data_IF_540975425478
#
_entry.id   IF_540975425478
#
_cell.length_a   1.000
_cell.length_b   1.000
_cell.length_c   1.000
_cell.angle_alpha   90.00
_cell.angle_beta   90.00
_cell.angle_gamma   90.00
#
_symmetry.space_group_name_H-M   'P 1'
#
loop_
_entity.id
_entity.type
_entity.pdbx_description
1 polymer ?
#
# COMPACT_ATOMS: atom_id res chain seq x y z
N UNK A 1 -26.58 46.65 -1.63
CA UNK A 1 -27.47 46.55 -1.13
C UNK A 1 -27.82 45.04 -1.48
N UNK A 2 -27.22 44.27 -0.59
CA UNK A 2 -27.06 42.76 -0.46
C UNK A 2 -27.85 41.97 -0.02
N UNK A 3 -28.59 41.41 -1.29
CA UNK A 3 -30.26 40.53 -1.27
C UNK A 3 -29.53 39.20 -0.75
N UNK A 4 -28.58 38.50 -0.09
CA UNK A 4 -28.31 37.20 0.14
C UNK A 4 -28.46 37.11 1.64
N UNK A 5 -28.84 38.08 2.28
CA UNK A 5 -29.17 37.96 3.94
C UNK A 5 -30.75 37.69 4.42
N UNK A 6 -31.12 37.42 4.05
CA UNK A 6 -32.31 36.48 4.19
C UNK A 6 -32.31 35.25 4.64
N UNK A 7 -31.98 35.73 5.92
CA UNK A 7 -31.18 33.91 6.71
C UNK A 7 -32.76 33.81 6.92
N UNK A 8 -33.29 32.53 6.38
CA UNK A 8 -34.29 31.49 7.24
C UNK A 8 -33.37 31.07 8.55
N UNK A 9 -34.39 31.99 9.53
CA UNK A 9 -34.14 31.17 10.94
C UNK A 9 -35.23 30.22 10.75
N UNK A 10 -34.51 29.46 10.65
CA UNK A 10 -35.53 27.74 11.07
C UNK A 10 -35.62 28.36 12.46
N UNK A 11 -36.92 27.94 12.79
CA UNK A 11 -36.79 28.28 14.67
C UNK A 11 -36.33 26.81 15.00
N UNK A 12 -35.52 26.96 15.54
CA UNK A 12 -34.82 25.37 16.48
C UNK A 12 -35.91 25.10 17.44
N UNK A 13 -36.80 24.04 16.34
CA UNK A 13 -38.16 23.39 16.84
C UNK A 13 -37.28 22.09 17.74
N UNK A 14 -37.02 22.57 19.47
CA UNK A 14 -36.53 21.26 19.83
C UNK A 14 -37.86 20.37 20.42
N UNK A 15 -37.77 19.55 19.38
CA UNK A 15 -38.67 18.30 19.17
C UNK A 15 -38.22 17.67 21.14
N UNK A 16 -38.63 17.63 21.82
CA UNK A 16 -38.50 16.98 22.94
C UNK A 16 -37.92 15.40 22.46
N UNK A 17 -36.93 15.00 22.88
CA UNK A 17 -36.43 13.19 22.54
C UNK A 17 -37.45 12.50 23.04
N UNK A 18 -37.80 11.34 22.40
CA UNK A 18 -38.79 10.82 23.08
C UNK A 18 -37.90 9.77 24.42
N UNK A 19 -38.88 9.50 25.61
CA UNK A 19 -37.77 8.99 26.97
C UNK A 19 -38.32 7.65 26.77
N UNK A 20 -37.85 6.86 27.53
CA UNK A 20 -38.18 5.23 27.36
C UNK A 20 -37.55 4.75 26.35
N UNK A 21 -38.41 3.24 26.24
CA UNK A 21 -38.24 2.51 24.84
C UNK A 21 -38.24 3.02 23.64
N UNK A 22 -39.72 3.65 23.09
CA UNK A 22 -39.30 4.54 22.25
C UNK A 22 -38.11 5.49 21.95
N UNK A 23 -37.78 6.08 22.80
CA UNK A 23 -35.93 7.11 22.93
C UNK A 23 -35.04 6.14 22.89
N UNK A 24 -34.47 4.62 23.14
CA UNK A 24 -33.85 3.88 22.97
C UNK A 24 -33.55 3.12 21.37
N UNK A 25 -35.33 3.30 21.02
CA UNK A 25 -35.50 2.88 19.65
C UNK A 25 -35.11 3.90 18.19
N UNK A 26 -35.11 4.88 18.82
CA UNK A 26 -34.93 6.29 17.85
C UNK A 26 -33.55 6.72 18.16
N UNK A 27 -32.49 6.51 19.42
CA UNK A 27 -31.15 6.38 19.43
C UNK A 27 -30.25 5.81 18.54
N UNK A 28 -31.16 4.09 19.03
CA UNK A 28 -30.34 3.10 17.46
C UNK A 28 -30.61 2.91 16.67
N UNK A 29 -31.68 3.96 16.16
CA UNK A 29 -32.05 4.28 14.88
C UNK A 29 -30.87 5.27 14.21
N UNK A 30 -30.93 6.41 14.81
CA UNK A 30 -29.75 7.70 14.38
C UNK A 30 -28.51 6.82 14.89
N UNK A 31 -28.33 6.00 15.50
CA UNK A 31 -26.43 5.51 15.71
C UNK A 31 -26.62 4.78 14.64
N UNK A 32 -27.48 4.08 14.36
CA UNK A 32 -27.23 3.08 12.67
C UNK A 32 -27.18 4.43 11.55
N UNK A 33 -28.02 4.79 11.43
CA UNK A 33 -28.13 5.63 10.28
C UNK A 33 -26.79 6.48 10.14
N UNK A 34 -25.57 7.21 10.93
CA UNK A 34 -24.92 7.81 11.49
C UNK A 34 -23.73 6.67 10.61
N UNK A 35 -23.64 5.27 11.17
CA UNK A 35 -22.76 4.28 10.45
C UNK A 35 -22.52 4.74 9.20
N UNK A 36 -23.65 4.40 8.68
CA UNK A 36 -23.64 4.82 7.17
C UNK A 36 -23.42 5.84 6.45
N UNK A 37 -23.87 7.38 7.17
CA UNK A 37 -23.24 8.18 6.59
C UNK A 37 -21.90 8.34 6.73
N UNK A 38 -21.28 7.85 7.44
CA UNK A 38 -19.99 7.92 8.35
C UNK A 38 -19.24 6.94 7.07
N UNK A 39 -19.62 5.62 6.69
CA UNK A 39 -19.25 5.40 5.79
C UNK A 39 -19.30 6.20 4.48
N UNK A 40 -20.53 6.36 3.76
CA UNK A 40 -20.78 7.54 2.68
C UNK A 40 -19.34 8.32 2.54
N UNK A 41 -19.26 9.46 3.93
CA UNK A 41 -18.12 9.79 3.32
C UNK A 41 -16.54 9.81 3.24
N UNK A 42 -16.40 8.60 3.84
CA UNK A 42 -14.71 8.30 3.99
C UNK A 42 -15.02 7.14 2.44
N UNK A 43 -16.37 7.03 2.05
CA UNK A 43 -15.86 6.38 0.74
C UNK A 43 -15.64 7.14 -0.77
N UNK A 44 -16.62 8.38 -0.17
CA UNK A 44 -16.51 9.99 -1.02
C UNK A 44 -14.87 10.24 -0.86
N UNK A 45 -14.40 10.37 0.18
CA UNK A 45 -13.38 10.88 0.36
C UNK A 45 -12.01 10.33 -0.30
N UNK A 46 -12.39 8.57 -0.28
CA UNK A 46 -11.28 8.07 -0.84
C UNK A 46 -11.38 8.08 -2.36
N UNK A 47 -12.35 7.77 -2.71
CA UNK A 47 -12.70 8.40 -4.53
C UNK A 47 -12.62 9.71 -4.69
N UNK A 48 -12.51 10.67 -3.92
CA UNK A 48 -12.08 11.86 -4.26
C UNK A 48 -10.62 12.31 -4.18
N UNK A 49 -9.70 11.98 -3.17
CA UNK A 49 -8.44 11.39 -2.86
C UNK A 49 -7.38 10.93 -3.56
N UNK A 50 -7.90 9.35 -3.56
CA UNK A 50 -6.57 8.10 -3.75
C UNK A 50 -7.00 7.93 -4.99
N UNK A 51 -8.23 7.53 -5.52
CA UNK A 51 -8.56 7.27 -6.61
C UNK A 51 -7.90 7.92 -8.10
N UNK A 52 -8.43 9.42 -7.97
CA UNK A 52 -7.42 9.96 -8.81
C UNK A 52 -6.16 9.89 -9.27
N UNK A 53 -5.17 10.21 -7.72
CA UNK A 53 -3.72 9.92 -7.55
C UNK A 53 -3.49 8.37 -8.30
N UNK A 54 -3.93 7.21 -8.26
CA UNK A 54 -3.71 5.73 -8.72
C UNK A 54 -3.83 5.90 -9.80
N UNK A 55 -4.83 6.10 -10.22
CA UNK A 55 -5.37 6.08 -11.57
C UNK A 55 -4.12 7.09 -12.87
N UNK A 56 -3.71 8.05 -12.58
CA UNK A 56 -2.72 9.23 -12.90
C UNK A 56 -1.47 8.30 -12.72
N UNK A 57 -1.20 7.58 -11.53
CA UNK A 57 0.09 7.09 -11.58
C UNK A 57 -0.08 5.67 -11.89
N UNK A 58 -0.44 4.82 -12.38
CA UNK A 58 -0.58 3.60 -12.77
C UNK A 58 -0.77 3.93 -14.37
N UNK A 59 -1.26 5.15 -14.86
CA UNK A 59 -1.10 5.39 -16.29
C UNK A 59 0.32 5.74 -16.95
N UNK A 60 0.91 6.75 -15.89
CA UNK A 60 2.33 6.72 -15.52
C UNK A 60 2.74 5.43 -15.79
N UNK A 61 2.96 4.91 -14.70
CA UNK A 61 3.78 3.68 -15.05
C UNK A 61 3.73 2.79 -15.60
N UNK A 62 2.63 2.56 -16.27
CA UNK A 62 2.31 1.52 -17.46
C UNK A 62 2.68 2.68 -18.91
N UNK A 63 2.69 3.89 -19.32
CA UNK A 63 3.77 4.34 -20.21
C UNK A 63 4.92 4.27 -19.84
N UNK A 64 5.33 4.47 -18.88
CA UNK A 64 6.75 4.00 -18.05
C UNK A 64 7.87 2.67 -18.98
N UNK A 65 6.85 1.93 -18.72
CA UNK A 65 6.70 0.35 -19.05
C UNK A 65 7.28 -0.12 -20.65
N UNK A 66 5.82 0.37 -21.14
CA UNK A 66 5.74 0.51 -22.99
C UNK A 66 6.97 1.25 -23.53
N UNK A 67 8.20 2.29 -23.17
CA UNK A 67 8.92 2.75 -23.34
C UNK A 67 10.58 2.29 -22.62
N UNK A 68 10.11 1.80 -21.89
CA UNK A 68 11.12 0.61 -21.56
C UNK A 68 11.86 -0.71 -22.11
N UNK A 69 10.50 -1.33 -22.56
CA UNK A 69 10.63 -2.15 -22.83
C UNK A 69 10.04 -3.28 -21.96
N UNK A 70 9.21 -4.52 -22.12
CA UNK A 70 8.58 -5.27 -20.78
C UNK A 70 10.14 -6.16 -21.06
N UNK A 71 10.61 -6.68 -22.36
CA UNK A 71 12.08 -7.53 -22.08
C UNK A 71 13.07 -7.12 -21.39
N UNK A 72 13.51 -5.61 -20.70
CA UNK A 72 14.32 -5.25 -19.59
C UNK A 72 13.69 -5.74 -18.54
N UNK A 73 12.44 -5.98 -18.15
CA UNK A 73 12.35 -5.93 -16.86
C UNK A 73 12.44 -7.81 -16.98
N UNK A 74 12.36 -8.35 -18.03
CA UNK A 74 12.47 -10.34 -18.01
C UNK A 74 13.70 -9.91 -17.35
N UNK A 75 14.40 -9.39 -18.35
CA UNK A 75 16.11 -9.73 -18.03
C UNK A 75 16.42 -9.29 -17.03
N UNK A 76 16.02 -8.40 -16.02
CA UNK A 76 16.23 -8.17 -14.73
C UNK A 76 15.89 -9.36 -13.99
N UNK A 77 15.21 -10.20 -14.05
CA UNK A 77 14.53 -11.57 -13.32
C UNK A 77 15.20 -12.62 -13.38
N UNK A 78 15.69 -12.70 -15.18
CA UNK A 78 16.97 -13.59 -15.35
C UNK A 78 18.55 -12.84 -14.83
N UNK A 79 18.88 -12.07 -14.85
CA UNK A 79 20.15 -11.90 -14.20
C UNK A 79 19.67 -11.72 -12.44
N UNK A 80 18.89 -11.61 -11.99
CA UNK A 80 18.82 -12.16 -10.36
C UNK A 80 18.44 -13.53 -10.26
N UNK A 81 18.68 -14.24 -11.24
CA UNK A 81 18.56 -15.97 -11.23
C UNK A 81 20.04 -16.11 -11.09
N UNK A 82 21.13 -15.49 -11.29
CA UNK A 82 22.48 -15.86 -11.14
C UNK A 82 22.69 -16.41 -10.23
N UNK A 83 23.81 -17.16 -10.08
CA UNK A 83 24.52 -17.66 -8.75
C UNK A 83 25.81 -16.70 -7.77
N UNK A 84 25.40 -16.62 -7.10
CA UNK A 84 26.39 -15.81 -6.41
C UNK A 84 26.48 -14.66 -6.00
N UNK A 85 27.25 -14.30 -4.78
CA UNK A 85 26.64 -13.21 -3.81
C UNK A 85 26.82 -12.19 -4.46
N UNK A 86 27.61 -11.64 -5.61
CA UNK A 86 27.29 -10.42 -6.21
C UNK A 86 26.02 -10.20 -6.71
N UNK A 87 25.05 -10.98 -7.02
CA UNK A 87 23.72 -11.26 -7.59
C UNK A 87 23.14 -10.73 -6.54
N UNK A 88 22.93 -11.02 -5.34
CA UNK A 88 22.09 -10.46 -3.91
C UNK A 88 21.24 -8.85 -3.70
N UNK A 89 22.44 -7.99 -4.37
CA UNK A 89 21.71 -6.95 -4.69
C UNK A 89 20.50 -6.74 -5.63
N UNK A 90 20.65 -7.71 -6.55
CA UNK A 90 19.97 -7.56 -7.84
C UNK A 90 18.84 -8.23 -7.33
N UNK A 91 19.00 -9.40 -6.63
CA UNK A 91 18.14 -10.24 -6.29
C UNK A 91 16.89 -9.61 -5.12
N UNK A 92 17.44 -8.99 -4.42
CA UNK A 92 17.02 -9.03 -2.97
C UNK A 92 16.43 -7.36 -2.55
N UNK A 93 17.05 -6.59 -3.61
CA UNK A 93 16.83 -5.46 -3.43
C UNK A 93 15.90 -4.41 -4.97
N UNK A 94 17.01 -4.72 -6.10
CA UNK A 94 16.25 -4.18 -7.31
C UNK A 94 15.31 -5.15 -8.13
N UNK A 95 15.35 -6.28 -7.97
CA UNK A 95 14.17 -7.24 -8.86
C UNK A 95 12.79 -6.78 -8.25
N UNK A 96 13.16 -7.29 -6.30
CA UNK A 96 11.29 -6.65 -5.64
C UNK A 96 11.06 -5.53 -5.40
N UNK A 97 11.61 -4.19 -5.89
CA UNK A 97 11.65 -3.08 -5.93
C UNK A 97 10.83 -2.98 -7.44
N UNK A 98 11.59 -3.42 -8.38
CA UNK A 98 11.10 -3.04 -9.78
C UNK A 98 9.89 -3.62 -10.12
N UNK A 99 9.60 -5.27 -9.36
CA UNK A 99 8.80 -5.85 -8.79
C UNK A 99 7.66 -5.30 -8.74
N UNK A 100 7.16 -4.91 -7.47
CA UNK A 100 6.07 -3.59 -6.72
C UNK A 100 5.92 -2.63 -7.83
N UNK A 101 7.04 -1.81 -7.76
CA UNK A 101 6.99 -0.45 -8.11
C UNK A 101 6.43 -0.93 -9.63
N UNK A 102 6.38 -1.76 -10.69
CA UNK A 102 5.67 -1.86 -12.15
C UNK A 102 4.76 -2.58 -11.81
N UNK A 103 4.55 -3.60 -11.43
CA UNK A 103 3.42 -4.83 -11.56
C UNK A 103 2.57 -4.65 -10.62
N UNK A 104 2.95 -3.94 -9.44
CA UNK A 104 1.95 -3.99 -8.07
C UNK A 104 1.56 -4.90 -7.56
N UNK A 105 1.19 -4.93 -5.80
CA UNK A 105 0.88 -6.22 -5.45
C UNK A 105 -0.80 -6.44 -6.15
N UNK A 106 -0.91 -7.92 -5.88
CA UNK A 106 -0.16 -8.93 -6.11
C UNK A 106 0.54 -9.34 -7.44
N UNK A 107 0.86 -8.67 -7.99
CA UNK A 107 0.93 -9.28 -9.39
C UNK A 107 2.85 -9.49 -9.61
N UNK A 108 3.66 -8.63 -8.79
CA UNK A 108 4.76 -8.59 -8.31
C UNK A 108 5.67 -9.65 -7.97
N UNK A 109 4.56 -10.53 -7.37
CA UNK A 109 5.15 -11.92 -7.06
C UNK A 109 5.47 -12.88 -8.40
N UNK A 110 4.44 -12.80 -9.47
CA UNK A 110 5.01 -13.23 -10.56
C UNK A 110 6.21 -13.36 -11.47
N UNK A 111 7.09 -12.20 -11.05
CA UNK A 111 8.71 -12.66 -10.98
C UNK A 111 9.25 -13.21 -10.76
N UNK A 112 8.73 -13.75 -9.46
CA UNK A 112 9.92 -15.37 -8.79
C UNK A 112 9.28 -16.16 -9.86
N UNK A 113 8.76 -16.37 -10.95
CA UNK A 113 8.76 -17.43 -11.96
C UNK A 113 10.05 -17.50 -13.10
N UNK A 114 10.83 -17.07 -12.80
CA UNK A 114 12.34 -16.28 -13.64
C UNK A 114 12.90 -16.97 -12.68
N UNK A 115 13.17 -17.06 -11.04
CA UNK A 115 13.95 -17.36 -10.23
C UNK A 115 14.39 -19.34 -9.35
N UNK A 116 15.20 -19.52 -9.54
CA UNK A 116 15.49 -21.03 -9.76
C UNK A 116 14.55 -21.42 -8.04
N UNK A 117 14.48 -22.42 -7.88
CA UNK A 117 13.49 -22.87 -6.61
C UNK A 117 13.99 -22.30 -5.18
N UNK A 118 15.15 -22.75 -5.10
CA UNK A 118 16.15 -22.08 -4.08
C UNK A 118 15.65 -20.28 -3.26
N UNK A 119 15.89 -19.70 -4.53
CA UNK A 119 15.95 -18.21 -4.28
C UNK A 119 14.68 -17.84 -4.31
N UNK A 120 13.18 -18.77 -5.09
CA UNK A 120 11.44 -18.05 -4.70
C UNK A 120 11.30 -17.44 -3.13
N UNK A 121 11.59 -18.04 -1.77
CA UNK A 121 11.10 -18.21 -0.44
C UNK A 121 12.06 -16.70 -0.33
N UNK A 122 12.89 -16.56 -1.08
CA UNK A 122 13.97 -15.29 -0.95
C UNK A 122 12.89 -14.39 -1.52
N UNK A 123 13.01 -13.90 -2.34
CA UNK A 123 12.59 -13.47 -3.35
C UNK A 123 10.74 -12.84 -2.83
N UNK A 124 10.34 -14.00 -2.48
CA UNK A 124 8.72 -13.67 -2.08
C UNK A 124 8.58 -13.10 -0.69
N UNK A 125 9.68 -13.13 0.03
CA UNK A 125 10.29 -12.89 1.41
C UNK A 125 10.12 -10.60 1.65
N UNK A 126 11.34 -10.87 0.66
CA UNK A 126 11.81 -9.58 0.26
C UNK A 126 10.52 -8.94 -0.08
N UNK A 127 9.72 -9.03 -1.73
CA UNK A 127 8.93 -8.54 -2.04
C UNK A 127 7.53 -8.20 -1.80
N UNK A 128 7.10 -9.30 -0.59
CA UNK A 128 6.13 -8.82 0.48
C UNK A 128 6.54 -7.87 1.38
N UNK A 129 7.59 -7.88 2.17
CA UNK A 129 8.33 -7.05 2.87
C UNK A 129 8.40 -5.89 2.57
N UNK A 130 8.44 -5.49 1.38
CA UNK A 130 8.70 -4.15 0.35
C UNK A 130 7.15 -3.34 0.37
N UNK A 131 6.03 -4.05 -0.20
CA UNK A 131 4.76 -3.30 -0.41
C UNK A 131 4.18 -2.59 0.79
N UNK A 132 4.78 -2.26 1.56
CA UNK A 132 4.25 -1.34 2.60
C UNK A 132 5.37 0.38 2.48
N UNK A 133 6.67 -0.42 2.99
CA UNK A 133 7.19 0.92 2.75
C UNK A 133 7.41 1.26 1.28
N UNK A 134 7.40 1.10 0.64
CA UNK A 134 6.89 2.35 -1.54
C UNK A 134 5.86 2.49 -1.04
N UNK A 135 4.73 2.26 0.29
CA UNK A 135 3.23 3.62 -0.45
C UNK A 135 3.78 4.98 -0.15
N UNK A 136 4.28 5.36 0.71
CA UNK A 136 4.31 6.89 1.17
C UNK A 136 5.07 7.90 -0.17
N UNK A 137 5.67 7.10 -1.12
CA UNK A 137 6.23 7.88 -2.20
C UNK A 137 5.35 7.23 -3.47
N UNK A 138 5.10 5.88 -3.49
CA UNK A 138 4.26 5.23 -4.69
C UNK A 138 3.36 4.34 -4.16
N UNK A 139 2.11 5.41 -4.15
CA UNK A 139 0.95 4.39 -3.62
C UNK A 139 0.31 3.50 -4.52
N UNK A 140 0.68 3.67 -5.83
CA UNK A 140 -0.29 2.54 -6.94
C UNK A 140 0.66 1.14 -6.84
N UNK A 141 1.92 1.29 -5.98
CA UNK A 141 2.55 -0.52 -5.75
C UNK A 141 1.77 -1.21 -5.19
N UNK A 142 0.89 -0.78 -4.26
CA UNK A 142 0.08 -1.32 -3.27
C UNK A 142 -1.44 -1.33 -3.04
N UNK A 143 -2.22 -0.73 -4.00
CA UNK A 143 -3.95 -0.27 -3.48
C UNK A 143 -4.63 -0.83 -2.55
N UNK A 144 -4.39 -1.72 -2.70
CA UNK A 144 -5.22 -2.74 -1.97
C UNK A 144 -5.21 -2.39 -0.40
N UNK A 145 -4.03 -2.33 0.03
CA UNK A 145 -3.57 -2.08 1.27
C UNK A 145 -2.82 -0.80 1.39
N UNK A 146 -3.44 -0.08 0.93
CA UNK A 146 -2.85 1.18 1.31
C UNK A 146 -3.14 2.33 2.58
N UNK A 147 -4.96 1.71 2.86
CA UNK A 147 -5.44 2.06 4.53
C UNK A 147 -4.26 1.75 5.49
N UNK A 148 -3.06 1.23 4.83
CA UNK A 148 -1.88 1.05 6.45
C UNK A 148 -1.24 2.02 6.44
N UNK A 149 -0.89 2.60 5.67
CA UNK A 149 -0.01 3.79 4.79
C UNK A 149 -0.99 5.04 5.76
N UNK A 150 -2.27 5.40 4.83
CA UNK A 150 -2.93 5.93 5.60
C UNK A 150 -3.22 5.99 6.98
N UNK A 151 -2.93 5.05 7.74
CA UNK A 151 -3.73 4.93 9.09
C UNK A 151 -2.40 5.86 9.72
N UNK A 152 -0.64 5.32 9.22
CA UNK A 152 0.29 6.03 10.13
C UNK A 152 0.36 7.12 9.84
N UNK A 153 -0.06 7.78 8.28
CA UNK A 153 0.50 8.96 8.07
C UNK A 153 -0.80 9.95 8.73
N UNK A 154 -1.87 9.53 9.16
CA UNK A 154 -2.93 10.36 9.81
C UNK A 154 -2.40 10.40 11.52
N UNK A 155 -1.94 9.50 11.75
CA UNK A 155 -1.17 10.16 13.32
C UNK A 155 0.03 10.79 13.41
N UNK A 156 1.36 10.35 12.27
CA UNK A 156 1.93 11.23 12.00
C UNK A 156 1.78 12.68 11.87
N UNK A 157 0.82 13.20 10.70
CA UNK A 157 -0.13 14.21 10.84
C UNK A 157 -1.01 15.14 11.64
N UNK A 158 -1.03 14.46 12.71
CA UNK A 158 -1.39 14.50 14.26
C UNK A 158 -0.68 15.01 14.95
N UNK A 159 0.62 14.38 14.83
CA UNK A 159 1.78 14.98 15.76
C UNK A 159 2.67 16.60 15.16
N UNK A 160 1.60 16.95 14.14
CA UNK A 160 2.78 18.01 13.19
C UNK A 160 3.48 17.62 12.47
N UNK A 161 3.92 16.30 12.24
CA UNK A 161 5.39 16.15 11.65
C UNK A 161 5.12 15.91 10.25
N UNK A 162 6.25 15.96 8.98
CA UNK A 162 6.17 16.15 7.64
C UNK A 162 5.71 14.57 7.28
N UNK A 163 4.73 14.52 6.35
CA UNK A 163 4.99 13.15 5.62
C UNK A 163 5.95 12.97 4.59
N UNK A 164 6.59 13.55 3.90
CA UNK A 164 7.52 13.54 3.26
C UNK A 164 8.89 12.48 4.34
N UNK A 165 8.94 13.60 4.96
CA UNK A 165 10.46 12.54 5.95
C UNK A 165 9.82 11.24 5.94
N UNK A 166 8.63 10.94 6.76
CA UNK A 166 8.39 9.55 7.21
C UNK A 166 8.65 8.88 5.64
N UNK A 167 8.19 9.30 4.22
CA UNK A 167 7.76 8.37 3.32
C UNK A 167 9.56 8.13 2.54
N UNK A 168 10.03 8.67 2.96
CA UNK A 168 11.59 8.78 2.55
C UNK A 168 12.14 7.55 3.11
N UNK A 169 12.07 7.86 4.64
CA UNK A 169 12.78 7.30 5.59
C UNK A 169 12.35 5.32 5.60
N UNK A 170 10.65 5.29 5.91
CA UNK A 170 9.89 4.54 5.79
C UNK A 170 10.66 3.31 3.71
N UNK A 171 10.59 3.97 2.89
CA UNK A 171 11.35 3.24 1.98
C UNK A 171 13.03 2.93 1.82
N UNK A 172 13.75 4.00 2.60
CA UNK A 172 15.08 4.03 2.82
C UNK A 172 15.68 2.66 3.64
N UNK A 173 14.83 2.44 4.82
CA UNK A 173 14.57 1.43 5.71
C UNK A 173 13.81 -0.41 5.02
N UNK A 174 12.74 0.65 4.59
CA UNK A 174 12.45 -0.74 3.47
C UNK A 174 13.59 -1.26 3.01
N UNK A 175 14.50 -0.78 1.73
CA UNK A 175 15.17 -1.36 1.15
C UNK A 175 16.78 -1.73 1.74
N UNK A 176 16.84 -1.32 3.05
CA UNK A 176 17.87 -2.39 3.84
C UNK A 176 17.26 -4.08 4.77
N UNK A 177 15.83 -3.55 5.28
CA UNK A 177 15.17 -4.67 5.54
C UNK A 177 15.22 -5.64 4.41
N UNK A 178 14.81 -5.91 3.49
CA UNK A 178 14.20 -6.50 2.21
C UNK A 178 15.51 -6.76 1.76
N UNK A 179 16.73 -6.33 1.68
CA UNK A 179 18.10 -7.03 1.48
C UNK A 179 18.30 -8.15 2.75
N UNK A 180 18.26 -7.89 3.91
CA UNK A 180 19.05 -8.52 5.24
C UNK A 180 17.66 -9.71 5.34
N UNK A 181 16.48 -9.40 5.08
CA UNK A 181 15.31 -10.47 5.15
C UNK A 181 15.60 -11.60 3.79
N UNK A 182 16.18 -11.19 2.46
CA UNK A 182 16.11 -11.75 1.81
C UNK A 182 17.42 -12.99 1.94
N UNK A 183 18.31 -12.72 1.97
CA UNK A 183 19.50 -13.08 1.98
C UNK A 183 19.22 -14.10 3.47
N UNK A 184 18.82 -14.05 4.83
CA UNK A 184 18.71 -14.91 5.69
C UNK A 184 17.73 -16.09 5.31
N UNK A 185 16.56 -15.42 4.98
CA UNK A 185 15.73 -16.63 4.03
C UNK A 185 15.98 -17.31 2.76
N UNK A 186 17.53 -17.24 1.83
CA UNK A 186 17.57 -17.62 1.23
C UNK A 186 18.64 -19.03 2.05
N UNK A 187 19.43 -18.72 3.19
CA UNK A 187 19.76 -19.25 3.87
C UNK A 187 19.26 -20.35 5.07
N UNK A 188 18.14 -19.94 5.07
CA UNK A 188 17.20 -20.51 5.53
C UNK A 188 16.75 -21.81 4.86
N UNK A 189 16.59 -21.05 3.54
CA UNK A 189 15.88 -22.30 2.59
C UNK A 189 16.39 -23.39 2.09
N UNK A 190 18.32 -22.87 2.11
CA UNK A 190 19.18 -23.67 1.54
C UNK A 190 19.30 -24.75 2.56
N UNK A 191 19.20 -24.53 3.83
CA UNK A 191 19.23 -25.45 4.79
C UNK A 191 18.46 -26.31 4.76
N UNK A 192 17.43 -25.87 4.71
CA UNK A 192 15.72 -26.70 4.55
C UNK A 192 16.08 -28.01 3.52
N UNK A 193 16.16 -27.14 2.29
CA UNK A 193 16.65 -28.33 0.79
C UNK A 193 17.64 -29.25 1.41
N UNK A 194 18.79 -29.02 1.38
CA UNK A 194 19.79 -29.75 1.66
C UNK A 194 19.01 -31.53 2.95
N UNK A 195 18.50 -30.91 3.69
CA UNK A 195 17.99 -31.52 4.78
C UNK A 195 16.82 -32.83 4.38
N UNK A 196 16.18 -32.12 2.96
CA UNK A 196 15.26 -33.31 2.65
C UNK A 196 15.80 -33.82 1.36
N UNK A 197 17.37 -33.73 1.04
CA UNK A 197 18.02 -34.85 -0.49
C UNK A 197 18.90 -35.67 0.31
N UNK A 198 18.82 -35.22 2.25
CA UNK A 198 19.66 -36.20 2.95
C UNK A 198 18.70 -37.17 3.60
#
# INVERSE_FOLDING_TARGET
>A
MNLLSVGYRLAEVTVDKPTGVLGALATAAEDFIKVFNKGGSVLLSLMGGILPTLVVLLTAVNALVRIIGPEKIENLGKAAARPGIQWYPVRYIILPFVAVFVLTNPMAYTMGRFLPERYKPAFYDSAVSFVHPILGIFPHANPGELFVYVGIATGITQLGLGLGDLAVRYLLVGLVVIFIRGIVTEAITARMMSKKEA
#
